data_IF_221182990518
#
_entry.id   IF_221182990518
#
_cell.length_a   1.000
_cell.length_b   1.000
_cell.length_c   1.000
_cell.angle_alpha   90.00
_cell.angle_beta   90.00
_cell.angle_gamma   90.00
#
_symmetry.space_group_name_H-M   'P 1'
#
loop_
_entity.id
_entity.type
_entity.pdbx_description
1 polymer ?
#
# COMPACT_ATOMS: atom_id res chain seq x y z
N UNK A 1 -2.28 -50.48 25.93
CA UNK A 1 -1.93 -49.43 26.59
C UNK A 1 -2.14 -47.79 25.83
N UNK A 2 -3.49 -46.98 26.37
CA UNK A 2 -3.91 -46.83 25.41
C UNK A 2 -3.28 -44.60 25.78
N UNK A 3 -2.62 -44.45 24.43
CA UNK A 3 -1.94 -43.23 24.59
C UNK A 3 -2.92 -42.17 24.59
N UNK A 4 -3.27 -41.53 25.89
CA UNK A 4 -3.83 -40.15 25.53
C UNK A 4 -3.20 -38.87 24.99
N UNK A 5 -3.59 -38.40 23.18
CA UNK A 5 -3.14 -37.30 23.33
C UNK A 5 -3.65 -36.50 23.85
N UNK A 6 -2.29 -35.92 24.70
CA UNK A 6 -2.60 -34.92 25.28
C UNK A 6 -3.12 -33.74 24.73
N UNK A 7 -3.83 -33.01 25.02
CA UNK A 7 -4.34 -31.83 24.24
C UNK A 7 -3.65 -30.27 24.32
N UNK A 8 -2.36 -30.39 24.33
CA UNK A 8 -1.57 -29.49 25.10
C UNK A 8 -2.18 -28.09 24.00
N UNK A 9 -3.02 -27.26 25.20
CA UNK A 9 -3.79 -26.13 24.81
C UNK A 9 -2.38 -24.91 24.30
N UNK A 10 -2.65 -24.79 23.03
CA UNK A 10 -1.94 -24.09 22.40
C UNK A 10 -1.47 -22.65 23.46
N UNK A 11 -0.67 -22.08 23.64
CA UNK A 11 -0.32 -20.83 24.50
C UNK A 11 -0.48 -19.32 23.43
N UNK A 12 -0.92 -19.16 24.32
CA UNK A 12 -1.12 -17.26 23.71
C UNK A 12 -0.33 -16.79 22.42
N UNK A 13 0.61 -17.29 23.20
CA UNK A 13 2.12 -16.69 22.37
C UNK A 13 2.19 -17.83 21.10
N UNK A 14 2.11 -19.25 20.70
CA UNK A 14 2.00 -19.50 19.58
C UNK A 14 0.42 -19.24 18.99
N UNK A 15 -0.38 -19.01 19.49
CA UNK A 15 -1.24 -18.36 18.89
C UNK A 15 -1.25 -17.14 18.49
N UNK A 16 -0.46 -15.97 18.37
CA UNK A 16 0.19 -15.02 18.14
C UNK A 16 1.30 -15.30 16.74
N UNK A 17 2.14 -16.04 16.83
CA UNK A 17 2.83 -16.50 15.92
C UNK A 17 2.25 -16.86 14.75
N UNK A 18 1.18 -18.07 14.77
CA UNK A 18 0.17 -18.53 14.11
C UNK A 18 -0.35 -17.65 13.31
N UNK A 19 -0.82 -16.41 13.98
CA UNK A 19 -1.48 -14.88 13.30
C UNK A 19 -0.27 -14.59 12.25
N UNK A 20 0.69 -14.15 12.91
CA UNK A 20 1.92 -13.99 11.75
C UNK A 20 2.31 -14.52 10.82
N UNK A 21 2.44 -15.97 10.65
CA UNK A 21 2.88 -16.78 10.03
C UNK A 21 1.98 -16.97 8.46
N UNK A 22 0.69 -17.01 9.64
CA UNK A 22 -0.79 -16.91 8.08
C UNK A 22 -0.47 -15.52 7.39
N UNK A 23 -0.26 -14.30 8.28
CA UNK A 23 0.18 -12.88 7.70
C UNK A 23 1.23 -12.84 6.02
N UNK A 24 2.18 -13.35 7.31
CA UNK A 24 3.38 -13.61 5.87
C UNK A 24 3.62 -14.45 4.83
N UNK A 25 2.97 -15.43 5.25
CA UNK A 25 2.39 -16.35 3.67
C UNK A 25 1.26 -15.97 2.97
N UNK A 26 0.73 -15.08 3.01
CA UNK A 26 -0.54 -14.27 2.29
C UNK A 26 0.03 -13.03 1.54
N UNK A 27 0.72 -12.66 2.07
CA UNK A 27 1.91 -11.37 1.21
C UNK A 27 2.22 -12.04 -0.25
N UNK A 28 1.37 -10.66 -1.22
CA UNK A 28 1.96 -11.09 -2.51
C UNK A 28 3.34 -10.94 -2.76
N UNK A 29 3.78 -11.76 -3.74
CA UNK A 29 5.12 -11.31 -3.90
C UNK A 29 5.30 -9.77 -4.40
N UNK A 30 6.71 -9.58 -3.77
CA UNK A 30 6.58 -7.88 -3.95
C UNK A 30 6.70 -6.97 -5.24
N UNK A 31 6.64 -7.88 -6.59
CA UNK A 31 6.26 -6.95 -7.66
C UNK A 31 4.49 -6.85 -7.75
N UNK A 32 3.74 -7.56 -7.27
CA UNK A 32 2.33 -7.92 -7.06
C UNK A 32 2.16 -6.80 -6.69
N UNK A 33 2.88 -6.39 -4.97
CA UNK A 33 2.74 -5.63 -4.16
C UNK A 33 2.75 -4.01 -4.72
N UNK A 34 3.90 -3.90 -5.13
CA UNK A 34 3.67 -2.71 -5.93
C UNK A 34 3.05 -1.87 -7.15
N UNK A 35 2.41 -2.98 -7.89
CA UNK A 35 1.17 -2.77 -8.66
C UNK A 35 0.10 -2.15 -8.28
N UNK A 36 -0.52 -3.34 -6.68
CA UNK A 36 -1.51 -2.88 -6.14
C UNK A 36 -1.44 -1.69 -5.26
N UNK A 37 -0.17 -1.25 -4.53
CA UNK A 37 0.08 0.17 -4.10
C UNK A 37 -0.03 1.67 -5.29
N UNK A 38 0.51 1.03 -6.30
CA UNK A 38 0.23 1.98 -7.91
C UNK A 38 -0.92 2.34 -8.01
N UNK A 39 -2.09 0.94 -7.96
CA UNK A 39 -2.94 1.11 -8.59
C UNK A 39 -3.79 1.88 -7.01
N UNK A 40 -3.84 1.73 -5.93
CA UNK A 40 -4.27 2.11 -4.72
C UNK A 40 -4.23 3.51 -4.54
N UNK A 41 -2.68 4.19 -4.78
CA UNK A 41 -2.59 5.19 -5.03
C UNK A 41 -2.97 6.04 -6.45
N UNK A 42 -3.21 5.72 -7.07
CA UNK A 42 -4.43 5.71 -8.68
C UNK A 42 -5.51 6.35 -8.47
N UNK A 43 -6.28 5.35 -7.74
CA UNK A 43 -7.62 5.52 -7.08
C UNK A 43 -7.65 6.55 -6.00
N UNK A 44 -6.71 6.65 -4.73
CA UNK A 44 -6.90 7.39 -3.67
C UNK A 44 -6.68 9.21 -4.78
N UNK A 45 -6.26 9.27 -5.75
CA UNK A 45 -5.30 10.31 -6.45
C UNK A 45 -7.30 10.98 -7.07
N UNK A 46 -7.94 9.96 -7.44
CA UNK A 46 -8.87 10.07 -8.24
C UNK A 46 -9.87 10.40 -7.20
N UNK A 47 -9.93 10.17 -6.35
CA UNK A 47 -11.40 10.35 -4.62
C UNK A 47 -10.94 11.56 -4.14
N UNK A 48 -9.55 12.01 -3.87
CA UNK A 48 -9.01 12.99 -3.37
C UNK A 48 -8.85 14.23 -3.71
N UNK A 49 -8.68 14.60 -4.99
CA UNK A 49 -8.37 15.21 -6.13
C UNK A 49 -9.71 16.72 -5.99
N UNK A 50 -10.48 16.46 -5.77
CA UNK A 50 -12.12 17.31 -5.87
C UNK A 50 -11.83 18.13 -4.60
N UNK A 51 -11.11 17.65 -3.23
CA UNK A 51 -11.14 18.38 -1.66
C UNK A 51 -10.05 19.00 -2.15
N UNK A 52 -10.65 20.40 -1.22
CA UNK A 52 -9.91 21.23 -1.04
C UNK A 52 -9.31 21.06 0.46
N UNK A 53 -7.52 21.22 0.83
CA UNK A 53 -7.29 21.07 2.01
C UNK A 53 -6.81 22.40 2.02
N UNK A 54 -6.79 22.29 3.53
CA UNK A 54 -6.72 24.01 3.92
C UNK A 54 -5.30 24.11 4.52
N UNK A 55 -4.67 23.36 4.25
CA UNK A 55 -3.13 23.32 4.50
C UNK A 55 -2.27 23.74 3.72
N UNK A 56 -1.56 25.02 4.32
CA UNK A 56 -0.40 25.86 3.42
C UNK A 56 1.00 25.09 3.85
N UNK A 57 1.86 24.54 2.34
CA UNK A 57 2.84 24.29 2.37
C UNK A 57 4.22 25.56 3.01
N UNK A 58 4.64 25.23 4.43
CA UNK A 58 4.89 26.27 5.02
C UNK A 58 6.83 26.57 4.04
N UNK A 59 7.08 25.91 3.16
CA UNK A 59 8.23 26.00 2.07
C UNK A 59 7.82 27.00 1.09
N UNK A 60 6.73 27.07 0.40
CA UNK A 60 6.07 27.68 -0.95
C UNK A 60 5.16 29.12 -0.39
N UNK A 61 4.34 28.43 0.61
CA UNK A 61 3.24 29.43 0.98
C UNK A 61 1.85 29.29 0.31
N UNK A 62 1.77 28.31 -0.74
CA UNK A 62 1.15 27.73 -1.17
C UNK A 62 -0.01 26.79 -0.36
N UNK A 63 -1.16 26.54 -1.64
CA UNK A 63 -2.43 25.61 -0.82
C UNK A 63 -1.98 24.09 -1.25
N UNK A 64 -1.85 23.41 -0.29
CA UNK A 64 -1.14 21.81 -0.55
C UNK A 64 -2.85 21.18 -1.76
N UNK A 65 -2.71 20.08 -2.77
CA UNK A 65 -3.33 19.83 -3.65
C UNK A 65 -2.83 19.11 -4.19
N UNK A 66 -4.10 17.90 -4.06
CA UNK A 66 -4.33 16.66 -4.69
C UNK A 66 -4.25 16.71 -5.86
N UNK A 67 -3.09 15.76 -7.34
CA UNK A 67 -3.19 16.04 -8.41
C UNK A 67 -3.99 14.75 -8.38
N UNK A 68 -5.12 15.00 -9.82
CA UNK A 68 -5.45 13.32 -10.37
C UNK A 68 -4.53 12.61 -11.17
N UNK A 69 -3.90 11.63 -10.66
CA UNK A 69 -3.19 11.30 -11.48
C UNK A 69 -3.61 9.97 -12.63
N UNK A 70 -5.07 9.87 -12.96
CA UNK A 70 -5.64 9.36 -14.15
C UNK A 70 -6.32 10.37 -15.27
N UNK A 71 -5.45 11.97 -15.11
CA UNK A 71 -5.76 12.58 -16.35
C UNK A 71 -4.78 12.70 -17.51
N UNK A 72 -5.23 12.99 -18.67
CA UNK A 72 -4.58 12.39 -19.82
C UNK A 72 -3.04 12.90 -19.74
N UNK A 73 -3.14 14.41 -19.29
CA UNK A 73 -1.33 14.83 -18.90
C UNK A 73 -1.19 14.16 -18.04
N UNK A 74 -1.46 13.67 -16.71
CA UNK A 74 -0.59 13.07 -16.12
C UNK A 74 -0.48 11.71 -16.56
N UNK A 75 -1.07 11.21 -17.13
CA UNK A 75 -0.91 9.61 -17.57
C UNK A 75 0.44 9.73 -18.32
N UNK A 76 0.49 10.42 -19.67
CA UNK A 76 1.06 10.89 -20.69
C UNK A 76 2.95 11.35 -20.07
N UNK A 77 2.68 12.31 -19.06
CA UNK A 77 3.79 12.42 -17.87
C UNK A 77 4.32 11.40 -17.42
N UNK A 78 3.69 10.52 -16.49
CA UNK A 78 3.94 9.14 -15.75
C UNK A 78 4.82 8.18 -17.08
N UNK A 79 3.92 8.11 -17.76
CA UNK A 79 5.00 7.05 -19.18
C UNK A 79 6.14 7.84 -19.66
N UNK A 80 6.22 8.81 -19.76
CA UNK A 80 7.47 9.68 -20.26
C UNK A 80 8.62 9.47 -19.00
N UNK A 81 8.10 9.47 -17.58
CA UNK A 81 9.16 9.71 -16.72
C UNK A 81 9.12 8.18 -16.55
N UNK A 82 8.63 6.67 -16.78
CA UNK A 82 8.50 5.91 -15.76
C UNK A 82 10.06 5.19 -16.15
N UNK A 83 10.71 4.90 -17.23
CA UNK A 83 11.74 4.36 -17.60
C UNK A 83 13.29 5.18 -16.71
N UNK A 84 13.18 6.47 -16.62
CA UNK A 84 13.80 7.40 -15.49
C UNK A 84 13.61 6.70 -14.33
N UNK A 85 12.36 7.02 -13.88
CA UNK A 85 12.11 6.60 -12.29
C UNK A 85 12.66 5.04 -12.20
N UNK A 86 12.91 4.12 -13.24
CA UNK A 86 13.24 2.83 -12.87
C UNK A 86 14.94 2.52 -12.72
N UNK A 87 15.17 3.45 -13.71
CA UNK A 87 16.81 3.47 -13.42
C UNK A 87 17.69 4.45 -12.48
N UNK A 88 16.74 4.98 -12.30
CA UNK A 88 17.81 6.36 -11.53
C UNK A 88 17.54 6.35 -10.14
#
# INVERSE_FOLDING_TARGET
>A
MNTKATDQKKSFFNRFLDGIEYAGNKLPDPAILFLLLLALVWILSLILSPFDFAEIDPRTGESLEVINLLTGSQLAAFLSSMINTFVT
#
